data_IF_091104153929
#
_entry.id   IF_091104153929
#
_cell.length_a   1.000
_cell.length_b   1.000
_cell.length_c   1.000
_cell.angle_alpha   90.00
_cell.angle_beta   90.00
_cell.angle_gamma   90.00
#
_symmetry.space_group_name_H-M   'P 1'
#
loop_
_entity.id
_entity.type
_entity.pdbx_description
1 polymer ?
#
# COMPACT_ATOMS: atom_id res chain seq x y z
N UNK A 1 26.78 4.05 0.48
CA UNK A 1 26.42 3.68 1.81
C UNK A 1 27.19 2.63 2.35
N UNK A 2 28.19 3.10 3.42
CA UNK A 2 28.83 2.09 4.27
C UNK A 2 27.99 0.78 4.77
N UNK A 3 28.96 -0.13 4.69
CA UNK A 3 28.17 -1.53 4.93
C UNK A 3 27.11 -1.52 6.66
N UNK A 4 27.66 -1.09 7.31
CA UNK A 4 27.50 -0.66 8.32
C UNK A 4 26.03 -0.25 8.90
N UNK A 5 26.11 1.42 8.36
CA UNK A 5 24.46 1.83 8.05
C UNK A 5 23.85 1.09 7.01
N UNK A 6 24.19 0.23 6.20
CA UNK A 6 22.93 -0.61 5.20
C UNK A 6 22.60 -1.47 6.18
N UNK A 7 23.50 -2.18 7.38
CA UNK A 7 22.63 -3.20 7.92
C UNK A 7 21.96 -2.46 9.04
N UNK A 8 22.49 -1.64 9.32
CA UNK A 8 21.00 -0.80 10.48
C UNK A 8 19.78 -0.26 9.90
N UNK A 9 20.37 -0.02 8.27
CA UNK A 9 18.80 0.46 7.84
C UNK A 9 17.89 -0.78 7.11
N UNK A 10 18.87 -2.03 6.97
CA UNK A 10 17.82 -3.28 6.71
C UNK A 10 17.30 -3.55 7.76
N UNK A 11 17.98 -3.76 9.38
CA UNK A 11 17.24 -4.26 10.73
C UNK A 11 16.37 -3.42 11.08
N UNK A 12 16.02 -2.04 10.29
CA UNK A 12 15.06 -1.37 10.79
C UNK A 12 13.82 -1.85 9.97
N UNK A 13 14.10 -2.14 8.58
CA UNK A 13 12.97 -2.19 7.37
C UNK A 13 12.61 -3.63 7.63
N UNK A 14 13.29 -4.76 8.16
CA UNK A 14 13.06 -6.07 8.65
C UNK A 14 11.89 -6.06 9.80
N UNK A 15 11.34 -4.85 10.19
CA UNK A 15 9.93 -5.44 10.97
C UNK A 15 8.71 -5.10 10.25
N UNK A 16 8.74 -4.96 9.11
CA UNK A 16 7.66 -5.06 8.27
C UNK A 16 7.18 -6.02 7.92
N UNK A 17 8.34 -7.23 7.76
CA UNK A 17 8.35 -8.54 7.88
C UNK A 17 7.00 -9.19 8.98
N UNK A 18 7.68 -8.45 10.53
CA UNK A 18 6.79 -8.66 11.46
C UNK A 18 5.72 -8.04 11.92
N UNK A 19 5.35 -7.04 11.02
CA UNK A 19 4.05 -5.69 11.02
C UNK A 19 3.16 -6.57 10.39
N UNK A 20 1.77 -6.77 10.63
CA UNK A 20 0.73 -7.45 10.00
C UNK A 20 -0.05 -6.60 9.72
N UNK A 21 -0.91 -6.21 8.26
CA UNK A 21 -1.83 -6.04 7.81
C UNK A 21 -3.20 -6.53 8.56
N UNK A 22 -4.20 -5.76 8.13
CA UNK A 22 -6.03 -5.95 8.45
C UNK A 22 -6.07 -7.07 7.37
N UNK A 23 -5.55 -7.09 6.77
CA UNK A 23 -5.57 -7.87 5.31
C UNK A 23 -5.27 -9.49 5.66
N UNK A 24 -6.10 -10.20 4.52
CA UNK A 24 -6.05 -11.94 5.22
C UNK A 24 -4.89 -12.59 3.88
N UNK A 25 -4.07 -12.87 3.77
CA UNK A 25 -3.75 -14.13 2.66
C UNK A 25 -4.91 -15.15 2.24
N UNK A 26 -4.94 -15.81 1.00
CA UNK A 26 -5.85 -16.55 0.19
C UNK A 26 -5.47 -17.97 1.17
N UNK A 27 -4.19 -18.34 1.96
CA UNK A 27 -3.68 -19.15 2.73
C UNK A 27 -3.98 -19.21 4.14
N UNK A 28 -5.06 -17.96 4.90
CA UNK A 28 -5.64 -18.29 6.23
C UNK A 28 -4.67 -17.62 7.21
N UNK A 29 -3.56 -16.54 6.51
CA UNK A 29 -3.19 -16.13 7.36
C UNK A 29 -2.95 -14.33 6.94
N UNK A 30 -2.77 -13.69 8.15
CA UNK A 30 -2.39 -12.20 8.08
C UNK A 30 -1.16 -11.73 7.01
N UNK A 31 -1.48 -10.90 5.98
CA UNK A 31 -0.44 -10.60 5.17
C UNK A 31 0.33 -9.80 5.97
N UNK A 32 1.85 -9.46 5.77
CA UNK A 32 2.68 -8.70 6.30
C UNK A 32 2.57 -7.26 5.19
N UNK A 33 3.13 -6.13 6.19
CA UNK A 33 3.50 -4.88 5.70
C UNK A 33 4.70 -4.46 4.43
N UNK A 34 5.41 -6.04 4.26
CA UNK A 34 6.60 -6.52 3.58
C UNK A 34 6.03 -7.13 2.35
N UNK A 35 4.98 -7.63 2.68
CA UNK A 35 4.34 -8.93 1.56
C UNK A 35 3.58 -7.82 0.84
N UNK A 36 2.75 -7.32 1.00
CA UNK A 36 1.96 -6.01 0.96
C UNK A 36 2.85 -4.85 -0.19
N UNK A 37 4.14 -4.40 0.19
CA UNK A 37 4.65 -3.97 -0.62
C UNK A 37 5.70 -4.22 -1.41
N UNK A 38 6.09 -5.53 -1.10
CA UNK A 38 6.65 -6.43 -2.48
C UNK A 38 5.26 -6.54 -3.20
N UNK A 39 4.63 -6.88 -3.19
CA UNK A 39 3.28 -6.72 -4.27
C UNK A 39 3.08 -5.79 -4.83
N UNK A 40 2.62 -4.90 -4.46
CA UNK A 40 2.67 -3.35 -4.89
C UNK A 40 3.65 -2.76 -5.76
N UNK A 41 4.74 -3.15 -5.22
CA UNK A 41 6.01 -2.82 -6.11
C UNK A 41 5.96 -3.71 -7.79
N UNK A 42 5.83 -4.72 -7.56
CA UNK A 42 5.32 -5.66 -8.96
C UNK A 42 4.18 -5.76 -10.00
N UNK A 43 3.23 -5.02 -9.10
CA UNK A 43 1.72 -4.56 -9.76
C UNK A 43 2.34 -3.17 -10.32
N UNK A 44 3.23 -2.18 -10.00
CA UNK A 44 3.79 -0.69 -10.32
C UNK A 44 4.52 -1.35 -11.82
N UNK A 45 5.14 -2.29 -11.55
CA UNK A 45 6.35 -3.33 -12.37
C UNK A 45 5.55 -3.24 -13.77
N UNK A 46 3.92 -3.85 -14.01
CA UNK A 46 3.12 -4.50 -14.67
C UNK A 46 2.24 -3.81 -15.36
N UNK A 47 2.22 -2.32 -14.94
CA UNK A 47 1.38 -1.35 -15.30
C UNK A 47 2.09 -0.30 -15.88
N UNK A 48 3.62 -0.86 -16.10
CA UNK A 48 4.47 0.71 -16.59
C UNK A 48 4.41 1.12 -17.53
N UNK A 49 3.81 0.20 -18.81
CA UNK A 49 3.74 0.57 -20.04
C UNK A 49 2.88 1.40 -20.30
N UNK A 50 1.14 1.47 -19.87
CA UNK A 50 0.45 2.56 -19.28
C UNK A 50 0.69 3.51 -19.10
N UNK A 51 1.78 4.19 -18.65
CA UNK A 51 2.49 4.69 -18.15
C UNK A 51 3.66 5.80 -18.67
N UNK A 52 4.04 6.21 -19.88
CA UNK A 52 4.96 6.21 -21.04
C UNK A 52 5.47 7.19 -20.09
N UNK A 53 4.50 8.28 -20.03
CA UNK A 53 5.04 9.97 -19.65
C UNK A 53 5.89 9.64 -18.24
N UNK A 54 5.25 8.64 -17.27
CA UNK A 54 6.30 8.87 -15.82
C UNK A 54 7.19 7.91 -15.84
N UNK A 55 8.10 8.57 -14.61
CA UNK A 55 9.25 7.66 -14.46
C UNK A 55 8.43 6.60 -13.61
N UNK A 56 8.51 5.38 -13.97
CA UNK A 56 8.20 3.91 -13.54
C UNK A 56 9.13 3.60 -12.77
N UNK A 57 10.09 3.69 -12.60
CA UNK A 57 11.64 3.15 -11.67
C UNK A 57 11.37 4.19 -10.37
N UNK A 58 10.99 5.52 -10.60
CA UNK A 58 10.67 6.27 -9.32
C UNK A 58 9.35 6.12 -8.57
N UNK A 59 8.33 5.28 -9.77
CA UNK A 59 6.52 4.71 -8.74
C UNK A 59 7.52 3.56 -7.88
N UNK A 60 8.16 3.04 -8.52
CA UNK A 60 8.59 1.27 -8.08
C UNK A 60 9.09 1.02 -6.76
N UNK A 61 9.99 2.55 -6.56
CA UNK A 61 10.89 3.48 -5.55
C UNK A 61 9.88 4.04 -4.60
N UNK A 62 8.76 4.04 -4.86
CA UNK A 62 7.98 4.85 -3.68
C UNK A 62 6.90 3.47 -3.21
N UNK A 63 6.64 2.90 -4.07
CA UNK A 63 5.98 1.94 -3.64
C UNK A 63 6.56 0.64 -2.60
N UNK A 64 8.00 0.78 -3.05
CA UNK A 64 8.58 -0.26 -2.28
C UNK A 64 8.95 0.71 -0.84
N UNK A 65 8.72 1.67 -0.82
CA UNK A 65 9.22 2.21 0.71
C UNK A 65 8.30 3.27 1.11
N UNK A 66 6.94 3.17 0.38
CA UNK A 66 5.46 4.14 0.91
C UNK A 66 5.29 3.73 2.59
N UNK A 67 5.36 2.47 3.11
CA UNK A 67 5.38 1.79 4.55
C UNK A 67 6.25 1.74 5.40
N UNK A 68 7.46 2.18 5.43
CA UNK A 68 8.27 1.87 6.07
C UNK A 68 8.40 2.64 7.59
N UNK A 69 7.85 3.55 7.24
CA UNK A 69 6.86 4.16 8.59
C UNK A 69 6.27 3.34 9.64
N UNK A 70 5.53 2.03 9.00
CA UNK A 70 4.87 1.17 9.89
C UNK A 70 5.98 0.45 11.05
N UNK A 71 7.61 0.42 10.45
CA UNK A 71 8.43 -1.04 11.04
C UNK A 71 8.73 0.28 12.39
N UNK A 72 8.05 1.61 12.43
CA UNK A 72 7.94 2.25 14.16
C UNK A 72 7.15 2.02 14.75
N UNK A 73 5.71 2.37 14.33
CA UNK A 73 4.12 2.09 14.54
C UNK A 73 3.52 0.84 15.00
N UNK A 74 3.78 -0.33 14.26
CA UNK A 74 3.19 -1.12 13.44
C UNK A 74 1.99 -0.59 11.94
N UNK A 75 1.21 -1.76 11.73
CA UNK A 75 -0.04 -1.19 11.18
C UNK A 75 -0.76 -1.00 12.14
N UNK A 76 -1.21 0.02 11.53
CA UNK A 76 -3.04 0.97 12.27
C UNK A 76 -3.98 0.76 10.73
N UNK A 77 -4.79 0.19 11.07
CA UNK A 77 -5.89 0.14 9.35
C UNK A 77 -6.42 1.38 9.46
N UNK A 78 -6.37 1.43 8.26
CA UNK A 78 -6.79 3.29 7.73
C UNK A 78 -8.61 3.59 8.54
N UNK A 79 -9.08 2.46 8.92
CA UNK A 79 -10.46 2.77 9.31
C UNK A 79 -10.79 2.73 10.89
N UNK A 80 -9.38 2.98 11.39
CA UNK A 80 -9.39 3.29 12.68
C UNK A 80 -8.28 4.24 13.34
N UNK A 81 -6.80 4.26 12.04
CA UNK A 81 -6.06 5.06 12.22
C UNK A 81 -6.30 6.97 12.40
N UNK A 82 -6.16 7.24 13.61
CA UNK A 82 -6.05 8.77 13.75
C UNK A 82 -5.15 9.71 13.26
N UNK A 83 -5.00 11.17 13.38
CA UNK A 83 -4.55 12.33 13.37
C UNK A 83 -3.15 11.73 13.53
N UNK A 84 -3.52 11.97 15.30
CA UNK A 84 -1.96 11.87 15.75
C UNK A 84 -1.21 10.51 15.73
N UNK A 85 -2.03 8.88 14.98
CA UNK A 85 -1.39 8.64 14.59
C UNK A 85 -0.62 8.23 13.23
N UNK A 86 -0.99 9.13 12.73
CA UNK A 86 -0.19 9.62 11.62
C UNK A 86 0.88 10.67 11.47
N UNK A 87 0.81 11.60 12.40
CA UNK A 87 1.78 12.33 13.12
C UNK A 87 2.83 11.69 13.65
N UNK A 88 2.89 11.34 14.35
CA UNK A 88 3.69 10.35 14.88
C UNK A 88 4.47 9.15 13.95
N UNK A 89 3.66 8.07 13.12
CA UNK A 89 4.13 7.62 12.31
C UNK A 89 5.64 8.21 11.42
N UNK A 90 4.83 9.94 10.83
CA UNK A 90 5.62 10.30 10.30
C UNK A 90 6.65 11.07 10.66
N UNK A 91 6.42 11.49 11.84
CA UNK A 91 7.72 12.00 12.69
C UNK A 91 8.99 10.77 12.90
N UNK A 92 8.57 9.70 13.39
CA UNK A 92 9.14 8.40 12.96
C UNK A 92 10.23 8.45 12.27
N UNK A 93 9.27 8.01 10.90
CA UNK A 93 9.84 7.68 9.92
C UNK A 93 10.41 8.79 9.25
N UNK A 94 10.26 10.34 9.72
CA UNK A 94 11.65 11.53 9.38
C UNK A 94 12.54 11.56 10.16
N UNK A 95 12.27 11.18 11.47
CA UNK A 95 13.84 11.09 12.25
C UNK A 95 14.70 9.91 11.56
N UNK A 96 14.14 8.91 11.13
CA UNK A 96 14.88 7.95 10.15
C UNK A 96 15.67 7.80 9.16
N UNK A 97 14.74 8.71 8.07
CA UNK A 97 15.60 9.07 7.52
C UNK A 97 16.30 10.13 7.18
N UNK A 98 16.41 11.27 8.62
CA UNK A 98 17.15 11.99 8.47
C UNK A 98 18.49 11.08 9.26
N UNK A 99 18.65 10.36 9.28
CA UNK A 99 19.74 9.36 10.11
C UNK A 99 20.57 8.91 9.01
N UNK A 100 19.85 8.70 7.84
CA UNK A 100 20.61 7.71 6.94
C UNK A 100 22.18 8.51 5.99
N UNK A 101 22.82 8.05 5.56
CA UNK A 101 23.97 8.63 5.04
C UNK A 101 23.28 9.72 3.69
N UNK A 102 24.13 10.34 3.21
CA UNK A 102 23.78 10.55 1.73
C UNK A 102 24.08 9.78 0.67
N UNK A 103 23.75 9.97 -0.61
CA UNK A 103 22.26 10.72 -0.95
C UNK A 103 21.38 10.06 -0.67
N UNK A 104 21.14 8.75 0.49
CA UNK A 104 19.86 8.32 0.75
C UNK A 104 18.97 9.06 1.25
N UNK A 105 19.39 9.96 2.47
CA UNK A 105 18.28 10.96 3.54
C UNK A 105 17.91 11.69 2.43
N UNK A 106 18.30 12.44 1.17
CA UNK A 106 18.10 13.61 0.13
C UNK A 106 17.00 12.89 -0.72
N UNK A 107 17.00 12.52 -1.07
CA UNK A 107 16.74 10.83 -2.05
C UNK A 107 15.26 10.53 -1.35
N UNK A 108 15.09 10.02 -0.20
CA UNK A 108 14.04 9.37 0.16
C UNK A 108 13.10 10.49 0.79
N UNK A 109 13.83 11.32 1.54
CA UNK A 109 13.30 12.51 1.76
C UNK A 109 12.13 13.45 0.68
N UNK A 110 12.82 13.26 -0.42
CA UNK A 110 12.54 13.91 -1.32
C UNK A 110 10.85 13.07 -1.98
N UNK A 111 11.05 11.69 -2.12
CA UNK A 111 10.35 10.58 -2.68
C UNK A 111 8.82 11.09 -1.55
N UNK A 112 9.31 10.74 -0.05
CA UNK A 112 8.02 11.44 1.00
C UNK A 112 7.42 12.79 0.72
N UNK A 113 8.06 14.00 0.86
CA UNK A 113 7.50 15.07 0.46
C UNK A 113 6.49 15.02 -1.15
N UNK A 114 7.30 13.99 -2.00
CA UNK A 114 6.40 14.07 -3.13
C UNK A 114 5.34 13.28 -2.71
N UNK A 115 5.37 12.13 -2.34
CA UNK A 115 3.93 11.63 -1.66
C UNK A 115 2.91 11.94 -1.27
N UNK A 116 3.09 12.59 0.34
CA UNK A 116 2.78 14.10 0.76
C UNK A 116 2.07 14.75 0.37
N UNK A 117 2.50 15.45 -0.86
CA UNK A 117 1.80 16.20 -1.50
C UNK A 117 0.89 16.36 -2.34
N UNK A 118 1.09 14.54 -3.00
CA UNK A 118 0.10 13.78 -4.01
C UNK A 118 0.34 14.77 -5.15
N UNK A 119 0.76 15.81 -5.90
CA UNK A 119 0.98 16.78 -6.77
C UNK A 119 1.30 16.11 -8.38
N UNK A 120 2.18 14.94 -8.27
CA UNK A 120 3.14 14.75 -9.41
C UNK A 120 2.00 13.69 -9.79
N UNK A 121 2.21 13.24 -11.34
CA UNK A 121 1.29 12.00 -11.83
C UNK A 121 2.26 10.17 -11.31
N UNK A 122 3.42 9.82 -10.73
CA UNK A 122 4.15 9.00 -10.11
C UNK A 122 3.37 9.05 -8.48
N UNK A 123 3.09 9.76 -7.33
CA UNK A 123 2.81 10.24 -6.24
C UNK A 123 1.25 9.92 -6.53
N UNK A 124 0.18 9.99 -7.41
CA UNK A 124 -0.88 9.76 -7.56
C UNK A 124 -1.12 8.55 -8.28
N UNK A 125 -0.34 7.95 -8.86
CA UNK A 125 -0.33 6.06 -9.16
C UNK A 125 0.23 5.32 -8.02
N UNK A 126 1.12 6.17 -7.83
CA UNK A 126 1.45 5.00 -6.36
C UNK A 126 0.81 4.79 -5.24
N UNK A 127 -0.43 6.04 -5.22
CA UNK A 127 -1.27 5.86 -3.84
C UNK A 127 -2.51 5.43 -4.52
N UNK A 128 -2.89 5.30 -5.83
CA UNK A 128 -3.91 4.60 -6.32
C UNK A 128 -3.43 3.56 -6.08
N UNK A 129 -2.43 2.77 -6.74
CA UNK A 129 -1.86 1.32 -6.97
C UNK A 129 -1.96 0.56 -5.17
N UNK A 130 -1.74 1.48 -4.48
CA UNK A 130 -1.56 1.19 -2.71
C UNK A 130 -3.19 0.69 -2.50
N UNK A 131 -4.12 1.84 -3.37
CA UNK A 131 -5.79 1.18 -2.90
C UNK A 131 -5.97 0.50 -3.21
N UNK A 132 -5.55 0.02 -4.53
CA UNK A 132 -5.68 -1.05 -5.58
C UNK A 132 -5.78 -2.55 -4.65
N UNK A 133 -4.33 -2.88 -4.59
CA UNK A 133 -3.51 -3.60 -4.34
C UNK A 133 -4.25 -4.51 -2.80
N UNK A 134 -4.97 -3.48 -2.25
CA UNK A 134 -5.68 -3.84 -0.55
C UNK A 134 -6.41 -4.15 -1.13
N UNK A 135 -7.38 -3.75 -2.04
CA UNK A 135 -8.87 -4.21 -2.08
C UNK A 135 -8.54 -5.93 -3.02
N UNK A 136 -7.56 -5.57 -3.72
CA UNK A 136 -7.44 -6.99 -4.42
C UNK A 136 -6.93 -8.51 -3.52
N UNK A 137 -5.96 -7.71 -2.54
CA UNK A 137 -6.13 -8.60 -1.02
C UNK A 137 -7.20 -9.17 -0.79
N UNK A 138 -8.05 -8.16 -0.18
CA UNK A 138 -9.24 -8.80 0.12
C UNK A 138 -10.45 -9.46 -0.83
N UNK A 139 -10.20 -9.62 -2.30
CA UNK A 139 -10.86 -10.71 -2.68
C UNK A 139 -9.89 -11.54 -2.92
N UNK A 140 -9.45 -11.77 -2.53
CA UNK A 140 -8.33 -13.17 -2.72
C UNK A 140 -8.73 -14.01 -1.37
N UNK A 141 -8.92 -12.90 -0.03
CA UNK A 141 -9.05 -13.04 1.51
C UNK A 141 -10.23 -14.13 1.10
N UNK A 142 -10.69 -15.40 1.87
CA UNK A 142 -12.04 -15.97 2.31
C UNK A 142 -12.76 -14.86 2.82
N UNK A 143 -14.20 -14.33 2.32
CA UNK A 143 -15.37 -13.59 3.15
C UNK A 143 -15.11 -13.95 4.49
N UNK A 144 -15.04 -14.58 5.36
CA UNK A 144 -14.89 -15.31 6.60
C UNK A 144 -14.18 -14.14 7.22
N UNK A 145 -12.98 -13.60 6.62
CA UNK A 145 -12.37 -13.09 7.29
C UNK A 145 -12.59 -10.84 7.25
N UNK A 146 -13.69 -11.20 6.40
CA UNK A 146 -14.17 -9.70 6.28
C UNK A 146 -14.79 -9.08 7.33
N UNK A 147 -14.86 -7.88 7.61
CA UNK A 147 -15.26 -7.41 9.03
C UNK A 147 -16.36 -6.80 8.14
N UNK A 148 -18.08 -6.17 8.81
CA UNK A 148 -19.25 -5.90 8.51
C UNK A 148 -18.81 -4.70 7.69
N UNK A 149 -18.15 -3.78 7.75
CA UNK A 149 -18.08 -2.38 7.44
C UNK A 149 -17.29 -2.81 5.80
N UNK A 150 -16.80 -3.41 5.32
CA UNK A 150 -15.69 -3.84 4.85
C UNK A 150 -16.54 -4.62 3.26
N UNK A 151 -17.93 -4.84 3.31
CA UNK A 151 -18.93 -5.25 2.52
C UNK A 151 -18.89 -4.19 1.50
N UNK A 152 -19.00 -2.82 2.60
CA UNK A 152 -19.75 -1.78 1.78
C UNK A 152 -18.05 -0.95 1.73
N UNK A 153 -17.19 -0.74 2.23
CA UNK A 153 -16.07 0.02 1.92
C UNK A 153 -15.08 -0.44 0.29
N UNK A 154 -14.90 -1.34 0.63
CA UNK A 154 -14.39 -2.32 -0.71
C UNK A 154 -14.89 -2.09 -1.71
N UNK A 155 -16.02 -1.46 -2.01
CA UNK A 155 -16.85 -1.34 -3.29
C UNK A 155 -16.22 0.42 -3.60
N UNK A 156 -16.22 0.83 -2.30
CA UNK A 156 -15.56 2.46 -2.98
C UNK A 156 -14.39 3.01 -2.72
N UNK A 157 -13.27 1.96 -2.07
CA UNK A 157 -12.02 2.67 -1.44
C UNK A 157 -10.87 2.54 -2.76
N UNK A 158 -9.95 3.64 -2.91
CA UNK A 158 -9.44 4.32 -4.09
C UNK A 158 -10.13 4.76 -4.95
N UNK A 159 -11.55 4.94 -4.78
CA UNK A 159 -12.73 5.52 -6.01
C UNK A 159 -11.65 6.55 -6.46
N UNK A 160 -11.49 8.05 -5.19
CA UNK A 160 -10.88 9.06 -5.23
C UNK A 160 -9.25 9.17 -6.22
N UNK A 161 -8.61 8.43 -5.83
CA UNK A 161 -7.50 8.53 -6.16
C UNK A 161 -7.33 7.71 -7.39
N UNK A 162 -7.95 6.41 -7.82
CA UNK A 162 -7.68 6.06 -9.53
C UNK A 162 -8.46 7.32 -9.99
N UNK A 163 -9.28 8.06 -9.80
CA UNK A 163 -10.25 8.58 -11.20
C UNK A 163 -8.91 9.68 -11.66
N UNK A 164 -7.70 9.51 -11.71
CA UNK A 164 -6.41 10.59 -12.31
C UNK A 164 -6.13 10.21 -13.57
N UNK A 165 -6.55 9.14 -13.61
CA UNK A 165 -5.94 8.72 -14.75
C UNK A 165 -7.60 7.01 -15.59
N UNK A 166 -7.90 7.10 -16.56
CA UNK A 166 -8.81 5.78 -17.23
C UNK A 166 -8.56 4.70 -17.08
N UNK A 167 -7.21 4.65 -17.06
CA UNK A 167 -6.69 3.18 -16.77
C UNK A 167 -6.99 2.75 -15.18
N UNK A 168 -6.60 3.45 -14.23
CA UNK A 168 -6.36 3.41 -12.67
C UNK A 168 -8.29 2.87 -12.68
N UNK A 169 -9.34 3.82 -13.08
CA UNK A 169 -10.45 4.00 -13.12
C UNK A 169 -11.14 3.05 -13.61
N UNK A 170 -10.31 2.08 -14.73
CA UNK A 170 -10.80 1.00 -14.96
C UNK A 170 -10.63 -0.10 -14.11
N UNK A 171 -9.10 0.08 -13.48
CA UNK A 171 -9.03 -0.70 -12.69
C UNK A 171 -9.67 -1.09 -11.70
N UNK A 172 -10.13 -0.15 -10.68
CA UNK A 172 -11.13 0.48 -10.01
C UNK A 172 -12.42 -0.46 -10.05
N UNK A 173 -12.79 -0.34 -11.05
CA UNK A 173 -14.21 -0.74 -11.87
C UNK A 173 -14.62 -2.32 -11.34
N UNK A 174 -12.93 -2.35 -12.18
CA UNK A 174 -12.57 -4.33 -12.34
C UNK A 174 -12.73 -4.96 -10.75
N UNK A 175 -11.89 -3.95 -9.80
CA UNK A 175 -11.63 -5.14 -8.82
C UNK A 175 -13.18 -4.98 -7.98
N UNK A 176 -13.67 -3.55 -7.98
CA UNK A 176 -15.33 -3.39 -7.45
C UNK A 176 -16.02 -4.33 -7.92
N UNK A 177 -16.10 -4.72 -8.74
CA UNK A 177 -17.02 -5.74 -9.70
C UNK A 177 -16.83 -7.38 -9.07
N UNK A 178 -15.36 -7.34 -8.82
CA UNK A 178 -14.77 -9.15 -8.28
C UNK A 178 -15.49 -9.51 -7.13
N UNK A 179 -15.34 -7.53 -6.15
CA UNK A 179 -15.61 -7.55 -4.74
C UNK A 179 -17.20 -7.88 -4.69
N UNK A 180 -18.06 -7.56 -5.65
CA UNK A 180 -19.49 -7.93 -5.87
C UNK A 180 -19.96 -9.12 -6.21
N UNK A 181 -19.23 -9.51 -7.00
CA UNK A 181 -19.07 -10.67 -7.58
C UNK A 181 -19.06 -12.30 -6.23
N UNK A 182 -17.39 -12.05 -5.68
CA UNK A 182 -17.22 -12.54 -4.57
C UNK A 182 -18.48 -12.74 -3.43
N UNK A 183 -18.94 -11.58 -3.06
CA UNK A 183 -20.25 -11.24 -2.05
C UNK A 183 -21.47 -12.23 -2.77
N UNK A 184 -21.64 -11.93 -4.18
CA UNK A 184 -22.91 -12.56 -4.58
C UNK A 184 -22.88 -14.33 -4.26
N UNK A 185 -21.66 -14.93 -4.40
CA UNK A 185 -21.31 -16.18 -4.86
C UNK A 185 -21.56 -16.57 -2.97
N UNK A 186 -20.86 -16.05 -2.39
CA UNK A 186 -20.49 -16.32 -0.73
C UNK A 186 -22.02 -16.52 -0.14
N UNK A 187 -23.18 -15.47 -0.91
CA UNK A 187 -24.36 -15.42 -0.61
C UNK A 187 -25.00 -16.44 -0.77
N UNK A 188 -24.83 -17.22 -2.16
CA UNK A 188 -25.54 -18.13 -2.97
C UNK A 188 -25.01 -19.90 -2.26
N UNK A 189 -24.04 -19.72 -1.51
CA UNK A 189 -23.11 -20.89 -0.69
C UNK A 189 -23.91 -21.04 0.55
N UNK A 190 -24.61 -19.78 1.09
CA UNK A 190 -25.06 -19.62 2.67
C UNK A 190 -26.50 -20.12 2.29
N UNK A 191 -27.62 -21.04 1.74
CA UNK A 191 -28.59 -20.65 1.49
C UNK A 191 -28.88 -22.48 1.00
N UNK A 192 -29.83 -23.07 2.19
CA UNK A 192 -29.61 -25.00 2.38
C UNK A 192 -30.10 -25.61 0.66
#
# INVERSE_FOLDING_TARGET
MEIRALLKALSAAEQLKNNTRHSWTSAGRHESVAEHSWRLALMAYFVKDEYPELDMDKVIRMCLIHDLGEAFTGDIPAFVKTKEDEERESALLSRWVESLPSPFKEEMGALYREMDALETGEAKLCKALDRMETIIQHNEAPLSTWLPLEYEKNQVYGREQCAFSPYTKELQETVKNDCLEKIRRGAGEATP
#
